data_IF_612089704658
#
_entry.id   IF_612089704658
#
_cell.length_a   1.000
_cell.length_b   1.000
_cell.length_c   1.000
_cell.angle_alpha   90.00
_cell.angle_beta   90.00
_cell.angle_gamma   90.00
#
_symmetry.space_group_name_H-M   'P 1'
#
loop_
_entity.id
_entity.type
_entity.pdbx_description
1 polymer ?
#
# COMPACT_ATOMS: atom_id res chain seq x y z
N UNK A 1 55.15 7.64 -12.45
CA UNK A 1 54.04 6.56 -11.91
C UNK A 1 53.45 6.57 -10.61
N UNK A 2 53.10 7.79 -9.64
CA UNK A 2 52.12 7.88 -8.38
C UNK A 2 50.70 8.40 -9.24
N UNK A 3 51.14 9.58 -10.03
CA UNK A 3 50.03 10.12 -10.88
C UNK A 3 49.01 9.12 -11.99
N UNK A 4 49.68 8.34 -12.38
CA UNK A 4 49.54 7.39 -13.14
C UNK A 4 48.44 6.54 -12.24
N UNK A 5 48.91 5.49 -11.52
CA UNK A 5 48.56 4.72 -10.44
C UNK A 5 46.98 5.32 -9.30
N UNK A 6 46.82 6.98 -9.37
CA UNK A 6 45.72 7.41 -8.96
C UNK A 6 44.55 7.79 -10.11
N UNK A 7 45.40 8.05 -11.12
CA UNK A 7 44.11 7.98 -12.60
C UNK A 7 43.55 6.50 -12.78
N UNK A 8 44.23 5.14 -12.45
CA UNK A 8 43.77 4.01 -12.81
C UNK A 8 42.90 4.21 -11.76
N UNK A 9 43.34 4.42 -10.50
CA UNK A 9 42.22 4.10 -9.33
C UNK A 9 40.88 5.10 -9.38
N UNK A 10 40.92 6.23 -9.48
CA UNK A 10 39.62 6.63 -9.89
C UNK A 10 39.07 6.46 -11.02
N UNK A 11 39.64 6.15 -12.22
CA UNK A 11 38.91 4.79 -13.08
C UNK A 11 38.02 3.86 -12.47
N UNK A 12 38.82 2.83 -12.09
CA UNK A 12 38.00 1.83 -11.00
C UNK A 12 36.90 2.18 -10.51
N UNK A 13 37.15 3.18 -9.66
CA UNK A 13 35.93 3.45 -8.51
C UNK A 13 34.79 4.19 -9.55
N UNK A 14 35.03 4.43 -10.50
CA UNK A 14 34.13 5.26 -11.57
C UNK A 14 33.19 4.03 -12.13
N UNK A 15 34.34 2.96 -12.67
CA UNK A 15 33.39 1.70 -12.93
C UNK A 15 32.70 1.16 -12.07
N UNK A 16 32.97 0.83 -10.47
CA UNK A 16 32.24 0.43 -10.02
C UNK A 16 31.66 1.32 -9.54
N UNK A 17 30.90 2.74 -9.69
CA UNK A 17 29.79 3.20 -8.76
C UNK A 17 29.19 2.86 -10.19
N UNK A 18 29.46 2.67 -11.49
CA UNK A 18 27.72 2.54 -12.48
C UNK A 18 27.36 1.41 -12.41
N UNK A 19 28.78 -0.11 -12.05
CA UNK A 19 27.59 -1.46 -12.11
C UNK A 19 26.91 -1.49 -10.71
N UNK A 20 27.40 -0.57 -10.05
CA UNK A 20 26.20 -0.49 -8.36
C UNK A 20 25.61 0.15 -8.91
N UNK A 21 25.18 1.40 -9.57
CA UNK A 21 23.55 2.42 -10.13
C UNK A 21 22.98 1.22 -10.84
N UNK A 22 23.70 0.34 -11.93
CA UNK A 22 22.97 -0.58 -12.90
C UNK A 22 22.16 -1.82 -12.02
N UNK A 23 22.61 -2.46 -10.63
CA UNK A 23 22.21 -3.42 -10.36
C UNK A 23 21.13 -3.37 -9.35
N UNK A 24 21.05 -1.77 -9.04
CA UNK A 24 20.38 -1.41 -7.56
C UNK A 24 19.10 -0.86 -8.88
N UNK A 25 19.19 -0.72 -10.27
CA UNK A 25 18.02 -0.17 -10.77
C UNK A 25 17.51 -0.96 -11.56
N UNK A 26 18.11 -2.21 -12.18
CA UNK A 26 17.37 -3.86 -12.57
C UNK A 26 16.71 -4.20 -10.68
N UNK A 27 17.41 -4.38 -9.76
CA UNK A 27 16.57 -4.15 -8.59
C UNK A 27 14.92 -3.39 -8.38
N UNK A 28 15.21 -2.15 -8.81
CA UNK A 28 13.63 -1.49 -8.49
C UNK A 28 13.14 -1.58 -9.22
N UNK A 29 13.41 -2.01 -10.39
CA UNK A 29 12.23 -2.62 -11.71
C UNK A 29 11.13 -3.44 -11.78
N UNK A 30 12.17 -5.05 -10.91
CA UNK A 30 11.28 -6.29 -10.90
C UNK A 30 9.77 -5.66 -9.93
N UNK A 31 9.99 -4.65 -9.39
CA UNK A 31 8.56 -4.50 -8.72
C UNK A 31 7.36 -4.67 -8.91
N UNK A 32 6.60 -5.03 -8.01
CA UNK A 32 5.14 -5.38 -8.66
C UNK A 32 4.80 -3.68 -8.71
N UNK A 33 3.78 -3.83 -9.75
CA UNK A 33 2.97 -2.63 -10.03
C UNK A 33 1.98 -2.26 -8.85
N UNK A 34 2.56 -0.78 -9.17
CA UNK A 34 1.04 0.08 -8.15
C UNK A 34 -0.26 0.10 -8.92
N UNK A 35 -0.87 -0.32 -7.86
CA UNK A 35 -1.96 -1.03 -8.53
C UNK A 35 -3.17 0.51 -8.08
N UNK A 36 -3.77 1.16 -9.88
CA UNK A 36 -3.99 2.32 -10.38
C UNK A 36 -5.81 1.99 -9.73
N UNK A 37 -6.19 3.44 -9.17
CA UNK A 37 -7.54 3.09 -8.86
C UNK A 37 -8.62 2.83 -9.89
N UNK A 38 -8.22 2.85 -11.42
CA UNK A 38 -9.06 3.04 -12.30
C UNK A 38 -9.42 1.62 -12.60
N UNK A 39 -8.81 0.18 -11.82
CA UNK A 39 -9.01 -0.90 -12.31
C UNK A 39 -9.84 -2.06 -11.66
N UNK A 40 -10.79 -1.17 -10.19
CA UNK A 40 -11.01 -1.55 -9.08
C UNK A 40 -12.74 -1.76 -9.18
N UNK A 41 -13.43 -2.44 -9.54
CA UNK A 41 -14.43 -3.19 -9.37
C UNK A 41 -15.96 -2.25 -8.82
N UNK A 42 -15.70 -1.00 -8.53
CA UNK A 42 -16.42 -0.23 -8.11
C UNK A 42 -18.27 -0.70 -9.01
N UNK A 43 -18.91 -1.25 -8.06
CA UNK A 43 -20.22 -1.77 -8.75
C UNK A 43 -21.01 -1.07 -9.20
N UNK A 44 -21.72 -0.64 -10.05
CA UNK A 44 -22.21 0.16 -10.76
C UNK A 44 -23.59 0.83 -10.28
N UNK A 45 -23.62 2.43 -10.33
CA UNK A 45 -23.94 3.41 -9.74
C UNK A 45 -25.49 3.35 -9.34
N UNK A 46 -26.04 2.24 -9.93
CA UNK A 46 -27.61 2.04 -9.54
C UNK A 46 -27.75 1.14 -8.32
N UNK A 47 -26.79 0.37 -7.25
CA UNK A 47 -26.32 -0.11 -6.08
C UNK A 47 -26.22 1.33 -5.16
N UNK A 48 -27.17 1.30 -4.08
CA UNK A 48 -26.87 2.30 -2.54
C UNK A 48 -25.09 1.84 -2.55
N UNK A 49 -24.31 2.83 -2.53
CA UNK A 49 -22.83 2.36 -1.85
C UNK A 49 -22.45 3.15 -0.33
N UNK A 50 -22.00 2.54 0.30
CA UNK A 50 -21.45 2.96 1.71
C UNK A 50 -20.37 3.00 1.50
N UNK A 51 -19.44 3.47 3.20
CA UNK A 51 -17.99 3.42 3.41
C UNK A 51 -17.55 3.22 4.41
N UNK A 52 -16.76 2.51 4.88
CA UNK A 52 -16.19 2.40 5.88
C UNK A 52 -14.56 2.51 6.58
N UNK A 53 -14.16 2.98 7.62
CA UNK A 53 -12.88 3.57 8.04
C UNK A 53 -12.21 1.90 8.41
N UNK A 54 -10.96 1.83 8.45
CA UNK A 54 -10.36 0.81 9.37
C UNK A 54 -10.48 0.64 10.79
N UNK A 55 -10.92 -0.56 11.33
CA UNK A 55 -11.26 -0.47 12.94
C UNK A 55 -9.35 -0.88 13.29
N UNK A 56 -8.81 -1.54 12.52
CA UNK A 56 -6.85 -1.99 12.59
C UNK A 56 -6.56 -1.30 11.35
N UNK A 57 -5.16 -0.39 11.83
CA UNK A 57 -4.68 0.31 10.60
C UNK A 57 -2.82 -0.20 11.12
N UNK A 58 -2.09 -0.91 10.41
CA UNK A 58 -0.96 -1.01 10.83
C UNK A 58 0.28 -0.38 9.96
N UNK A 59 1.33 0.72 9.70
CA UNK A 59 1.94 1.27 8.93
C UNK A 59 3.47 1.41 8.98
N UNK A 60 3.97 0.21 8.86
CA UNK A 60 5.21 -0.50 9.25
C UNK A 60 6.30 -0.53 7.84
N UNK A 61 6.45 0.23 6.80
CA UNK A 61 7.08 -0.09 5.62
C UNK A 61 8.27 -0.53 5.69
N UNK A 62 9.09 -0.55 6.48
CA UNK A 62 10.64 -0.58 6.33
C UNK A 62 10.74 -2.34 7.37
N UNK A 63 9.32 -2.87 7.88
CA UNK A 63 9.75 -4.43 7.95
C UNK A 63 9.33 -5.04 6.79
N UNK A 64 9.27 -4.96 5.16
CA UNK A 64 9.29 -5.47 4.24
C UNK A 64 7.86 -5.32 3.41
N UNK A 65 7.31 -6.06 2.22
CA UNK A 65 6.09 -5.85 2.28
C UNK A 65 4.86 -6.77 2.73
N UNK A 66 3.80 -6.08 2.70
CA UNK A 66 2.51 -6.46 3.94
C UNK A 66 2.40 -6.05 4.82
N UNK A 67 3.56 -4.90 5.28
CA UNK A 67 3.60 -4.52 6.64
C UNK A 67 2.85 -3.68 6.75
N UNK A 68 2.38 -2.73 5.52
CA UNK A 68 1.34 -1.58 5.10
C UNK A 68 -0.10 -2.10 4.95
N UNK A 69 -1.30 -2.36 5.92
CA UNK A 69 -2.08 -2.99 6.16
C UNK A 69 -3.49 -2.32 6.57
N UNK A 70 -4.58 -2.69 6.40
CA UNK A 70 -5.94 -2.21 6.90
C UNK A 70 -6.96 -2.86 7.88
N UNK A 71 -7.27 -3.20 8.38
CA UNK A 71 -8.61 -4.79 8.24
C UNK A 71 -9.69 -3.35 8.55
N UNK A 72 -10.60 -3.51 7.61
CA UNK A 72 -12.15 -3.57 7.54
C UNK A 72 -12.97 -4.21 8.37
N UNK A 73 -14.58 -3.69 8.90
CA UNK A 73 -15.50 -4.50 9.54
C UNK A 73 -16.46 -4.20 8.36
N UNK A 74 -16.97 -5.10 7.65
CA UNK A 74 -18.64 -4.32 6.70
C UNK A 74 -19.38 -5.78 7.65
N UNK A 75 -21.02 -5.38 7.30
CA UNK A 75 -21.71 -6.03 7.53
C UNK A 75 -22.01 -7.59 6.54
N UNK A 76 -22.10 -8.54 7.52
CA UNK A 76 -22.36 -9.83 6.11
C UNK A 76 -22.65 -10.12 5.44
N UNK A 77 -23.90 -9.51 5.31
CA UNK A 77 -24.82 -9.22 3.73
C UNK A 77 -23.95 -8.34 3.10
N UNK A 78 -23.26 -7.48 2.71
CA UNK A 78 -22.56 -6.97 2.22
C UNK A 78 -21.39 -7.51 1.39
N UNK A 79 -20.82 -7.01 0.33
CA UNK A 79 -19.69 -7.24 -0.48
C UNK A 79 -18.83 -6.27 -0.28
N UNK A 80 -17.58 -6.01 -0.40
CA UNK A 80 -16.70 -4.90 -1.17
C UNK A 80 -16.17 -4.74 -2.43
N UNK A 81 -15.78 -3.44 -2.43
CA UNK A 81 -15.11 -3.30 -4.14
C UNK A 81 -13.79 -3.98 -3.22
N UNK A 82 -13.40 -4.26 -4.82
CA UNK A 82 -12.23 -5.38 -4.71
C UNK A 82 -10.47 -4.13 -4.50
N UNK A 83 -10.77 -2.89 -4.19
CA UNK A 83 -9.72 -2.07 -3.49
C UNK A 83 -10.39 -0.82 -2.83
N UNK A 84 -9.30 -0.53 -1.69
CA UNK A 84 -9.84 0.65 -0.99
C UNK A 84 -8.64 1.43 -1.20
N UNK A 85 -9.04 2.89 -0.77
CA UNK A 85 -8.63 4.12 -1.21
C UNK A 85 -7.87 4.61 -0.01
N UNK A 86 -7.04 5.69 -0.04
CA UNK A 86 -5.97 6.35 0.91
C UNK A 86 -6.46 7.46 0.09
N UNK A 87 -6.59 8.46 1.17
CA UNK A 87 -6.95 10.14 0.54
C UNK A 87 -6.46 10.79 1.69
N UNK A 88 -5.01 11.60 1.18
CA UNK A 88 -4.58 12.65 2.53
C UNK A 88 -4.81 14.10 1.63
N UNK A 89 -4.85 15.26 2.50
CA UNK A 89 -5.56 15.99 1.55
C UNK A 89 -4.00 16.74 1.08
N UNK A 90 -4.10 17.08 -0.25
CA UNK A 90 -2.69 17.91 -0.70
C UNK A 90 -1.94 16.47 -1.34
N UNK A 91 -2.41 15.08 -1.92
CA UNK A 91 -2.24 14.56 -2.55
C UNK A 91 -2.79 13.82 -3.29
N UNK A 92 -2.77 12.87 -4.16
CA UNK A 92 -3.70 12.25 -4.93
C UNK A 92 -4.19 10.85 -4.63
N UNK A 93 -5.58 10.36 -4.66
CA UNK A 93 -6.10 9.11 -4.03
C UNK A 93 -5.14 8.20 -4.66
N UNK A 94 -4.63 7.22 -3.63
CA UNK A 94 -3.84 6.16 -3.78
C UNK A 94 -4.94 4.34 -3.50
N UNK A 95 -4.52 3.38 -3.93
CA UNK A 95 -5.40 2.31 -3.97
C UNK A 95 -4.07 1.38 -3.23
N UNK A 96 -4.99 0.49 -2.62
CA UNK A 96 -4.74 -1.04 -2.49
C UNK A 96 -5.59 -2.20 -2.45
N UNK A 97 -5.18 -3.17 -2.30
CA UNK A 97 -5.85 -4.02 -2.87
C UNK A 97 -6.73 -4.86 -1.96
N UNK A 98 -8.21 -5.18 -1.58
CA UNK A 98 -8.63 -6.22 -0.35
C UNK A 98 -8.08 -7.57 -0.54
N UNK A 99 -8.07 -8.57 0.68
CA UNK A 99 -7.96 -10.12 0.51
C UNK A 99 -9.02 -10.08 1.16
N UNK A 100 -10.25 -10.51 0.99
CA UNK A 100 -11.07 -11.31 1.46
C UNK A 100 -10.79 -12.41 2.65
N UNK A 101 -10.70 -12.30 4.30
CA UNK A 101 -10.18 -13.27 5.32
C UNK A 101 -11.69 -13.69 5.71
N UNK A 102 -11.72 -15.14 5.08
CA UNK A 102 -12.65 -16.56 5.57
C UNK A 102 -12.48 -16.51 6.97
N UNK A 103 -11.14 -16.13 7.55
CA UNK A 103 -10.79 -16.70 8.91
C UNK A 103 -10.88 -15.59 10.06
N UNK A 104 -12.03 -15.60 11.18
CA UNK A 104 -11.83 -15.27 12.85
C UNK A 104 -10.11 -14.74 12.75
N UNK A 105 -10.31 -13.30 12.70
CA UNK A 105 -9.23 -12.17 13.62
C UNK A 105 -9.58 -12.06 14.70
N UNK A 106 -9.35 -13.21 15.85
CA UNK A 106 -9.16 -13.11 17.34
C UNK A 106 -8.76 -11.83 17.37
N UNK A 107 -9.95 -11.37 18.04
CA UNK A 107 -9.59 -10.13 18.57
C UNK A 107 -10.90 -8.97 18.67
N UNK A 108 -12.02 -9.52 17.67
CA UNK A 108 -13.32 -7.97 17.14
C UNK A 108 -14.21 -9.27 17.73
N UNK A 109 -14.96 -8.97 18.81
CA UNK A 109 -16.36 -9.30 19.43
C UNK A 109 -17.45 -9.38 18.24
N UNK A 110 -18.28 -10.55 17.75
CA UNK A 110 -19.13 -10.22 17.83
C UNK A 110 -19.13 -10.78 15.80
N UNK A 111 -18.38 -11.88 15.47
CA UNK A 111 -17.86 -12.18 13.99
C UNK A 111 -19.45 -12.64 13.41
N UNK A 112 -20.28 -12.86 13.81
CA UNK A 112 -21.74 -13.16 13.06
C UNK A 112 -22.34 -12.37 12.33
N UNK A 113 -22.16 -10.81 12.48
CA UNK A 113 -22.59 -9.75 12.21
C UNK A 113 -21.60 -8.77 10.82
N UNK A 114 -20.51 -9.80 11.05
CA UNK A 114 -19.56 -8.37 10.32
C UNK A 114 -18.52 -9.59 9.80
N UNK A 115 -18.31 -8.95 8.45
CA UNK A 115 -16.99 -9.87 7.60
C UNK A 115 -16.17 -8.98 7.71
N UNK A 116 -14.67 -9.06 8.25
CA UNK A 116 -13.73 -8.49 7.94
C UNK A 116 -12.72 -8.99 7.09
N UNK A 117 -12.07 -7.62 6.45
CA UNK A 117 -11.28 -7.37 4.91
C UNK A 117 -10.11 -6.75 5.28
N UNK A 118 -9.14 -7.10 4.84
CA UNK A 118 -7.88 -6.85 5.26
C UNK A 118 -7.28 -6.41 3.97
N UNK A 119 -7.02 -5.22 3.76
CA UNK A 119 -6.74 -4.04 2.54
C UNK A 119 -5.04 -4.00 2.82
N UNK A 120 -4.43 -4.20 1.53
CA UNK A 120 -2.67 -4.08 1.99
C UNK A 120 -2.33 -3.03 0.94
N UNK A 121 -1.49 -2.06 1.67
CA UNK A 121 -0.92 -0.62 0.46
C UNK A 121 -0.01 -0.84 -0.19
N UNK A 122 0.31 -0.94 -1.42
CA UNK A 122 1.97 -0.90 -1.76
C UNK A 122 2.98 -0.08 -0.81
N UNK A 123 3.55 -0.72 0.02
CA UNK A 123 4.93 -0.45 0.47
C UNK A 123 5.67 1.00 -0.08
N UNK A 124 5.95 1.18 -1.44
CA UNK A 124 6.60 2.63 -1.83
C UNK A 124 5.35 3.40 -1.66
N UNK A 125 4.19 3.28 -1.83
CA UNK A 125 3.10 4.60 -1.69
C UNK A 125 3.75 5.21 -0.33
N UNK A 126 3.39 3.71 0.43
CA UNK A 126 3.80 4.24 1.83
C UNK A 126 4.86 4.88 2.16
N UNK A 127 6.33 4.50 1.67
CA UNK A 127 7.65 5.58 1.68
C UNK A 127 7.15 6.72 1.12
N UNK A 128 6.72 6.44 -0.42
CA UNK A 128 6.60 7.90 -0.60
C UNK A 128 5.79 9.14 0.26
N UNK A 129 4.67 8.43 0.40
CA UNK A 129 3.89 9.68 1.35
C UNK A 129 4.83 9.77 2.32
N UNK A 130 5.62 9.06 3.42
CA UNK A 130 6.18 9.23 4.54
C UNK A 130 7.53 10.40 3.76
N UNK A 131 8.16 9.77 3.21
CA UNK A 131 9.43 11.19 2.46
C UNK A 131 8.66 12.07 2.05
N UNK A 132 7.04 12.28 2.22
CA UNK A 132 6.61 13.75 1.67
C UNK A 132 6.00 14.06 2.94
N UNK A 133 6.69 13.37 4.12
CA UNK A 133 5.89 14.22 5.68
C UNK A 133 4.57 13.84 5.94
N UNK A 134 3.94 12.93 5.23
CA UNK A 134 2.55 12.56 5.70
C UNK A 134 2.22 11.33 6.39
N UNK A 135 3.31 10.66 7.49
CA UNK A 135 3.33 9.80 8.17
C UNK A 135 1.99 9.25 8.99
N UNK A 136 1.48 10.74 9.69
CA UNK A 136 0.87 11.06 10.96
C UNK A 136 -0.52 10.62 10.33
N UNK A 137 -0.76 11.37 9.20
CA UNK A 137 -2.42 11.37 8.47
C UNK A 137 -2.07 9.59 7.49
N UNK A 138 -0.65 9.12 7.10
CA UNK A 138 -1.12 7.91 6.64
C UNK A 138 -1.29 6.71 8.07
N UNK A 139 -1.45 7.09 9.23
CA UNK A 139 -1.45 6.42 10.30
C UNK A 139 -2.78 6.91 10.57
N UNK A 140 -3.66 7.72 10.13
CA UNK A 140 -5.02 8.11 10.68
C UNK A 140 -5.83 7.36 10.06
N UNK A 141 -6.95 6.15 10.64
CA UNK A 141 -7.73 5.50 9.93
C UNK A 141 -8.54 6.50 8.92
N UNK A 142 -9.06 7.56 9.49
CA UNK A 142 -10.23 8.34 8.54
C UNK A 142 -9.80 8.69 6.96
N UNK A 143 -8.27 8.84 6.96
CA UNK A 143 -8.26 8.95 5.44
C UNK A 143 -8.17 7.51 4.37
N UNK A 144 -8.14 6.42 5.24
CA UNK A 144 -8.22 5.33 4.38
C UNK A 144 -9.93 4.61 4.23
N UNK A 145 -10.89 4.49 3.03
CA UNK A 145 -11.73 3.95 2.88
C UNK A 145 -12.39 3.11 2.17
N UNK A 146 -12.64 2.12 2.60
CA UNK A 146 -13.64 0.49 1.64
C UNK A 146 -14.86 1.07 1.17
N UNK A 147 -15.33 1.01 0.08
CA UNK A 147 -16.57 1.12 -0.44
C UNK A 147 -16.95 -0.55 -0.58
N UNK A 148 -18.49 -0.22 -0.01
CA UNK A 148 -19.24 -1.83 0.41
C UNK A 148 -20.77 -1.62 -0.64
N UNK A 149 -21.28 -2.79 -1.14
CA UNK A 149 -23.15 -2.91 -1.45
C UNK A 149 -23.67 -4.25 -1.12
N UNK A 150 -24.60 -3.71 -0.80
CA UNK A 150 -25.45 -5.00 -0.32
C UNK A 150 -25.76 -6.15 -1.67
N UNK A 151 -25.53 -7.03 -0.96
CA UNK A 151 -25.30 -8.40 -2.12
C UNK A 151 -26.61 -8.45 -3.10
#
# INVERSE_FOLDING_TARGET
>A
MRKIRLFILLLLLSSLSVLVFYDISAYISEQKPIVRCEQGGFYPPQVQKYYTHPQKLVVKPWLGPHNVYAIFAIPAEYRSDALFTVSIPGTITYCGRVQDIDEVLSGVDNLDYYTMIRGFLNTRIALKLIAQGKLSQLQEPQYWRLGYVRR
#
